data_IF_470021391795
#
_entry.id   IF_470021391795
#
_cell.length_a   1.000
_cell.length_b   1.000
_cell.length_c   1.000
_cell.angle_alpha   90.00
_cell.angle_beta   90.00
_cell.angle_gamma   90.00
#
_symmetry.space_group_name_H-M   'P 1'
#
loop_
_entity.id
_entity.type
_entity.pdbx_description
1 polymer ?
#
# COMPACT_ATOMS: atom_id res chain seq x y z
N UNK A 1 15.03 10.80 1.67
CA UNK A 1 15.46 9.62 1.77
C UNK A 1 14.34 8.94 2.63
N UNK A 2 13.46 8.00 2.17
CA UNK A 2 12.41 7.18 2.73
C UNK A 2 12.86 6.40 3.27
N UNK A 3 13.19 5.92 4.43
CA UNK A 3 13.67 4.26 5.00
C UNK A 3 12.00 3.75 5.16
N UNK A 4 11.88 2.76 4.19
CA UNK A 4 11.20 1.90 4.29
C UNK A 4 11.55 1.09 5.57
N UNK A 5 9.97 1.09 6.41
CA UNK A 5 10.00 0.18 7.87
C UNK A 5 9.25 -0.24 7.40
N UNK A 6 9.49 -1.89 7.06
CA UNK A 6 8.29 -3.06 7.09
C UNK A 6 7.22 -3.22 8.16
N UNK A 7 8.71 -2.97 9.66
CA UNK A 7 7.61 -3.49 10.68
C UNK A 7 6.54 -2.15 11.34
N UNK A 8 6.88 -0.94 10.74
CA UNK A 8 5.65 -0.08 10.88
C UNK A 8 4.23 -0.38 10.58
N UNK A 9 3.36 0.12 11.71
CA UNK A 9 1.89 -0.17 11.16
C UNK A 9 0.91 1.24 10.70
N UNK A 10 1.88 2.20 10.47
CA UNK A 10 1.25 3.50 10.44
C UNK A 10 2.18 4.15 8.90
N UNK A 11 2.00 4.29 8.31
CA UNK A 11 2.30 5.52 6.96
C UNK A 11 1.72 6.32 6.61
N UNK A 12 2.59 7.50 6.68
CA UNK A 12 2.07 8.77 6.43
C UNK A 12 2.54 9.64 4.95
N UNK A 13 1.97 9.61 4.00
CA UNK A 13 2.68 10.32 2.87
C UNK A 13 2.10 11.69 2.78
N UNK A 14 3.18 12.51 3.21
CA UNK A 14 3.23 13.72 3.24
C UNK A 14 1.99 14.52 1.70
N UNK A 15 2.74 14.18 0.86
CA UNK A 15 2.43 14.92 -0.77
C UNK A 15 1.11 14.52 -1.00
N UNK A 16 0.34 12.94 -0.23
CA UNK A 16 -1.26 13.12 -1.18
C UNK A 16 -1.67 12.88 -0.11
N UNK A 17 -1.73 13.78 1.32
CA UNK A 17 -2.29 13.87 3.15
C UNK A 17 -2.85 12.11 2.68
N UNK A 18 -2.16 11.37 2.47
CA UNK A 18 -2.82 9.99 2.92
C UNK A 18 -1.93 9.59 4.53
N UNK A 19 -3.14 9.34 5.12
CA UNK A 19 -2.27 8.07 6.05
C UNK A 19 -3.09 6.53 5.63
N UNK A 20 -2.16 5.61 6.34
CA UNK A 20 -2.66 4.37 6.00
C UNK A 20 -2.19 3.41 7.37
N UNK A 21 -2.96 2.58 7.88
CA UNK A 21 -2.69 1.69 9.10
C UNK A 21 -2.66 0.38 8.60
N UNK A 22 -1.94 -0.09 9.35
CA UNK A 22 -2.38 -1.82 9.20
C UNK A 22 -2.46 -2.45 7.97
N UNK A 23 -1.54 -1.73 6.88
CA UNK A 23 -1.32 -2.01 5.94
C UNK A 23 -0.20 -3.73 5.79
N UNK A 24 -0.18 -4.35 4.69
CA UNK A 24 0.51 -5.05 4.24
C UNK A 24 1.67 -4.33 3.16
N UNK A 25 2.63 -4.93 3.10
CA UNK A 25 3.81 -4.55 2.84
C UNK A 25 4.89 -5.60 1.58
N UNK A 26 5.03 -5.48 0.26
CA UNK A 26 5.77 -6.58 -0.17
C UNK A 26 6.90 -5.62 -0.94
N UNK A 27 8.37 -5.63 -0.80
CA UNK A 27 9.12 -4.89 -1.74
C UNK A 27 9.07 -6.32 -2.92
N UNK A 28 9.07 -5.54 -4.23
CA UNK A 28 9.31 -6.21 -5.39
C UNK A 28 10.74 -6.41 -5.95
N UNK A 29 11.26 -7.50 -6.87
CA UNK A 29 12.50 -7.28 -7.18
C UNK A 29 13.01 -6.40 -8.27
N UNK A 30 12.12 -5.93 -8.76
CA UNK A 30 11.96 -4.43 -9.47
C UNK A 30 12.77 -3.28 -8.79
N UNK A 31 12.38 -3.53 -7.70
CA UNK A 31 12.55 -2.18 -6.56
C UNK A 31 11.71 -1.60 -6.18
N UNK A 32 10.43 -1.97 -6.75
CA UNK A 32 8.81 -1.68 -6.32
C UNK A 32 8.63 -1.76 -4.73
N UNK A 33 7.79 -1.33 -4.14
CA UNK A 33 7.78 -1.58 -2.43
C UNK A 33 5.85 -1.32 -3.14
N UNK A 34 5.34 -2.38 -2.75
CA UNK A 34 3.77 -2.54 -2.88
C UNK A 34 3.15 -2.55 -1.32
N UNK A 35 1.69 -1.62 -1.41
CA UNK A 35 1.39 -0.90 0.12
C UNK A 35 -0.47 -1.90 -0.25
N UNK A 36 -0.48 -2.73 0.49
CA UNK A 36 -2.14 -3.51 0.25
C UNK A 36 -2.69 -3.21 1.55
N UNK A 37 -4.32 -2.89 1.02
CA UNK A 37 -4.81 -2.51 2.08
C UNK A 37 -5.02 -1.71 2.97
N UNK A 38 -4.87 -2.02 4.25
CA UNK A 38 -5.29 -1.06 5.54
C UNK A 38 -6.06 -1.63 6.13
N UNK A 39 -6.95 -0.85 7.71
CA UNK A 39 -7.28 -0.74 8.15
C UNK A 39 -7.93 0.64 9.26
N UNK A 40 -8.89 0.09 9.87
CA UNK A 40 -9.51 1.33 10.42
C UNK A 40 -8.41 1.59 12.55
N UNK A 41 -8.13 3.04 12.26
CA UNK A 41 -6.49 3.63 12.93
C UNK A 41 -7.27 3.38 14.30
N UNK A 42 -6.46 3.71 15.34
CA UNK A 42 -7.02 3.46 16.74
C UNK A 42 -8.09 4.61 16.94
N UNK A 43 -8.24 5.91 16.53
CA UNK A 43 -9.15 6.51 16.85
C UNK A 43 -10.39 6.69 15.59
N UNK A 44 -10.61 5.15 15.14
CA UNK A 44 -11.95 4.59 14.47
C UNK A 44 -12.04 5.63 13.07
N UNK A 45 -11.12 6.32 12.39
CA UNK A 45 -10.89 6.90 10.97
C UNK A 45 -10.50 5.93 10.32
N UNK A 46 -11.55 5.42 9.03
CA UNK A 46 -10.85 4.94 7.88
C UNK A 46 -10.01 5.43 7.56
N UNK A 47 -8.83 4.84 7.44
CA UNK A 47 -7.00 5.03 6.48
C UNK A 47 -6.60 3.90 6.32
N UNK A 48 -7.21 3.30 4.70
CA UNK A 48 -7.38 2.05 3.92
C UNK A 48 -7.21 2.59 2.73
N UNK A 49 -6.43 1.69 2.15
CA UNK A 49 -6.18 1.35 0.65
C UNK A 49 -7.34 0.95 -0.34
N UNK A 50 -8.02 1.15 -0.54
CA UNK A 50 -9.52 0.61 -1.41
C UNK A 50 -9.05 -0.88 -1.97
N UNK A 51 -10.00 -1.74 -1.59
CA UNK A 51 -9.42 -3.50 -1.80
C UNK A 51 -9.43 -3.49 -3.36
N UNK A 52 -9.99 -2.69 -4.10
CA UNK A 52 -9.23 -2.74 -5.68
C UNK A 52 -8.11 -1.69 -6.26
N UNK A 53 -7.41 -1.69 -5.48
CA UNK A 53 -5.98 -0.09 -5.34
C UNK A 53 -5.06 -0.97 -4.68
N UNK A 54 -3.89 -0.59 -5.55
CA UNK A 54 -2.88 -1.18 -4.57
C UNK A 54 -2.32 0.46 -4.67
N UNK A 55 -1.54 0.70 -3.79
CA UNK A 55 -0.44 2.27 -3.44
C UNK A 55 0.57 1.67 -3.86
N UNK A 56 2.00 2.08 -4.52
CA UNK A 56 3.52 1.85 -5.18
C UNK A 56 4.49 2.68 -5.21
N UNK A 57 5.29 2.35 -4.63
CA UNK A 57 6.35 3.59 -4.58
C UNK A 57 7.68 2.60 -4.95
N UNK A 58 8.08 3.34 -6.19
CA UNK A 58 9.06 3.47 -7.24
C UNK A 58 10.39 3.82 -6.40
N UNK A 59 11.08 2.68 -5.48
CA UNK A 59 12.63 3.56 -4.81
C UNK A 59 13.52 4.19 -6.03
N UNK A 60 13.55 3.65 -7.46
CA UNK A 60 14.92 4.49 -8.24
C UNK A 60 14.08 5.90 -8.89
N UNK A 61 12.81 5.90 -9.28
CA UNK A 61 12.12 7.04 -9.12
C UNK A 61 11.63 8.15 -8.36
N UNK A 62 12.09 7.68 -7.09
CA UNK A 62 11.24 8.10 -5.45
C UNK A 62 9.48 8.67 -5.92
N UNK A 63 9.29 7.78 -6.55
CA UNK A 63 7.57 8.10 -6.65
C UNK A 63 6.66 7.35 -6.19
N UNK A 64 5.67 7.72 -5.52
CA UNK A 64 4.31 6.97 -5.36
C UNK A 64 3.11 7.12 -6.72
N UNK A 65 2.85 6.21 -6.94
CA UNK A 65 2.03 5.72 -7.83
C UNK A 65 0.62 4.95 -7.47
N UNK A 66 -0.49 4.65 -7.81
CA UNK A 66 -1.67 3.76 -7.78
C UNK A 66 -2.10 3.11 -8.41
N UNK A 67 -2.26 1.86 -8.40
CA UNK A 67 -2.77 0.88 -9.80
C UNK A 67 -3.65 -0.25 -9.07
N UNK A 68 -4.68 0.21 -9.83
CA UNK A 68 -6.18 -0.68 -9.99
C UNK A 68 -5.82 -1.78 -9.84
N UNK A 69 -6.15 -2.82 -9.58
CA UNK A 69 -6.49 -4.02 -9.25
C UNK A 69 -7.87 -4.39 -10.25
N UNK A 70 -7.60 -5.14 -11.36
CA UNK A 70 -8.56 -5.60 -11.69
C UNK A 70 -8.94 -7.46 -11.34
N UNK A 71 -9.81 -7.79 -10.38
CA UNK A 71 -9.36 -9.04 -9.80
C UNK A 71 -10.10 -9.59 -11.06
N UNK A 72 -9.56 -10.51 -11.39
CA UNK A 72 -9.39 -11.54 -12.51
C UNK A 72 -10.69 -12.30 -12.01
N UNK A 73 -11.41 -12.36 -13.58
CA UNK A 73 -13.01 -12.86 -13.16
C UNK A 73 -13.11 -14.03 -12.86
N UNK A 74 -11.85 -14.82 -13.17
CA UNK A 74 -11.54 -16.73 -13.27
C UNK A 74 -10.84 -17.23 -12.27
N UNK A 75 -10.33 -15.95 -11.44
CA UNK A 75 -9.06 -16.63 -10.69
C UNK A 75 -9.28 -16.94 -9.20
N UNK A 76 -9.93 -17.78 -9.17
CA UNK A 76 -10.40 -18.62 -8.07
C UNK A 76 -9.15 -19.41 -7.01
N UNK A 77 -8.95 -18.25 -6.08
CA UNK A 77 -7.67 -18.24 -4.78
C UNK A 77 -7.58 -19.87 -4.65
N UNK A 78 -6.28 -20.76 -4.71
CA UNK A 78 -6.63 -22.13 -4.26
C UNK A 78 -5.61 -21.84 -2.93
N UNK A 79 -5.93 -22.29 -1.90
CA UNK A 79 -5.25 -22.05 -0.70
C UNK A 79 -3.85 -22.49 -0.48
#
# INVERSE_FOLDING_TARGET
MYIHDALKKYLYIYFSQFAIYYYATVTLNTGVIAYICGGISPNNNKYNIPMNEILIYDTKLSKWDIKNVTAAKDAIPVP
#
